data_IF_110452008251
#
_entry.id   IF_110452008251
#
_cell.length_a   1.000
_cell.length_b   1.000
_cell.length_c   1.000
_cell.angle_alpha   90.00
_cell.angle_beta   90.00
_cell.angle_gamma   90.00
#
_symmetry.space_group_name_H-M   'P 1'
#
loop_
_entity.id
_entity.type
_entity.pdbx_description
1 polymer ?
#
# COMPACT_ATOMS: atom_id res chain seq x y z
N UNK A 1 -17.90 -26.48 -15.60
CA UNK A 1 -17.19 -25.17 -15.83
C UNK A 1 -16.10 -25.35 -14.28
N UNK A 2 -14.78 -24.36 -14.37
CA UNK A 2 -13.80 -24.50 -13.02
C UNK A 2 -14.74 -24.53 -11.71
N UNK A 3 -15.42 -23.45 -11.67
CA UNK A 3 -15.95 -23.25 -10.50
C UNK A 3 -16.92 -24.59 -9.76
N UNK A 4 -17.54 -25.49 -10.75
CA UNK A 4 -18.55 -26.94 -9.96
C UNK A 4 -17.64 -27.53 -9.40
N UNK A 5 -16.13 -27.25 -9.41
CA UNK A 5 -15.58 -28.14 -9.18
C UNK A 5 -14.80 -27.98 -7.45
N UNK A 6 -15.33 -26.79 -7.25
CA UNK A 6 -15.12 -26.39 -5.72
C UNK A 6 -16.27 -26.65 -4.85
N UNK A 7 -16.30 -27.06 -3.16
CA UNK A 7 -17.30 -26.95 -2.35
C UNK A 7 -17.84 -25.59 -2.67
N UNK A 8 -19.32 -25.37 -2.11
CA UNK A 8 -19.88 -24.64 -1.63
C UNK A 8 -19.42 -23.64 -0.72
N UNK A 9 -20.18 -22.39 -1.29
CA UNK A 9 -19.28 -21.46 -0.42
C UNK A 9 -19.47 -21.92 1.30
N UNK A 10 -18.87 -21.60 2.15
CA UNK A 10 -19.17 -22.16 3.89
C UNK A 10 -19.81 -20.60 5.09
N UNK A 11 -19.72 -19.38 3.67
CA UNK A 11 -20.32 -18.13 4.31
C UNK A 11 -21.95 -18.27 4.46
N UNK A 12 -23.05 -18.06 5.60
CA UNK A 12 -24.23 -17.76 5.21
C UNK A 12 -24.58 -16.61 4.79
N UNK A 13 -23.91 -15.58 5.28
CA UNK A 13 -23.86 -14.10 4.85
C UNK A 13 -22.55 -13.26 3.89
N UNK A 14 -23.01 -12.98 2.86
CA UNK A 14 -22.30 -12.27 1.90
C UNK A 14 -22.72 -11.15 1.59
N UNK A 15 -23.32 -10.50 2.24
CA UNK A 15 -24.11 -9.15 2.05
C UNK A 15 -22.60 -8.21 2.00
N UNK A 16 -21.74 -8.08 2.77
CA UNK A 16 -20.38 -6.94 2.62
C UNK A 16 -19.52 -7.37 1.65
N UNK A 17 -20.04 -8.56 0.78
CA UNK A 17 -18.65 -8.90 -0.17
C UNK A 17 -19.44 -7.93 -1.58
N UNK A 18 -18.52 -7.33 -2.17
CA UNK A 18 -18.94 -6.03 -2.81
C UNK A 18 -17.94 -5.92 -3.71
N UNK A 19 -18.28 -6.06 -5.12
CA UNK A 19 -17.05 -6.00 -6.28
C UNK A 19 -16.65 -4.20 -5.70
N UNK A 20 -15.11 -3.84 -6.04
CA UNK A 20 -14.79 -2.55 -5.60
C UNK A 20 -14.05 -1.83 -6.76
N UNK A 21 -14.63 -0.75 -7.48
CA UNK A 21 -13.43 0.13 -7.83
C UNK A 21 -12.34 1.02 -7.27
N UNK A 22 -11.55 0.75 -7.50
CA UNK A 22 -10.86 1.33 -6.74
C UNK A 22 -9.28 2.29 -7.75
N UNK A 23 -8.24 2.68 -6.91
CA UNK A 23 -7.17 3.21 -7.69
C UNK A 23 -6.29 3.16 -6.11
N UNK A 24 -5.06 3.95 -6.23
CA UNK A 24 -3.92 3.87 -5.47
C UNK A 24 -2.72 4.28 -5.29
N UNK A 25 -2.15 5.13 -4.66
CA UNK A 25 -0.67 4.81 -4.47
C UNK A 25 0.34 4.01 -4.32
N UNK A 26 0.34 3.58 -5.65
CA UNK A 26 1.01 2.28 -6.33
C UNK A 26 1.70 2.67 -7.77
N UNK A 27 0.99 2.89 -8.27
CA UNK A 27 2.25 2.82 -9.70
C UNK A 27 3.05 4.20 -9.70
N UNK A 28 3.94 4.99 -9.12
CA UNK A 28 4.41 5.73 -8.96
C UNK A 28 5.95 5.03 -7.99
N UNK A 29 5.72 4.03 -7.62
CA UNK A 29 6.49 3.37 -7.30
C UNK A 29 7.49 1.93 -8.14
N UNK A 30 5.87 1.78 -8.78
CA UNK A 30 6.36 0.25 -9.59
C UNK A 30 7.39 1.34 -10.94
N UNK A 31 6.98 2.49 -11.18
CA UNK A 31 7.67 3.48 -12.38
C UNK A 31 9.26 3.76 -11.65
N UNK A 32 9.18 3.90 -10.58
CA UNK A 32 10.56 4.12 -9.74
C UNK A 32 10.31 6.05 -10.24
N UNK A 33 9.49 6.65 -9.82
CA UNK A 33 9.21 8.06 -9.51
C UNK A 33 9.14 8.29 -8.26
N UNK A 34 8.51 7.59 -7.38
CA UNK A 34 8.87 7.57 -5.88
C UNK A 34 9.01 6.34 -5.48
N UNK A 35 8.80 5.93 -4.21
CA UNK A 35 9.71 4.98 -3.29
C UNK A 35 8.67 4.96 -2.35
N UNK A 36 8.41 3.56 -2.09
CA UNK A 36 7.66 2.76 -0.85
C UNK A 36 8.47 2.88 0.29
N UNK A 37 9.57 2.76 0.79
CA UNK A 37 10.89 3.28 1.55
C UNK A 37 10.54 4.87 2.27
N UNK A 38 10.70 5.25 3.34
CA UNK A 38 10.62 6.90 3.95
C UNK A 38 12.12 7.45 4.11
N UNK A 39 12.98 6.15 4.11
CA UNK A 39 14.66 6.89 4.03
C UNK A 39 15.35 6.14 3.26
N UNK A 40 16.26 6.40 3.14
CA UNK A 40 17.61 5.84 2.05
C UNK A 40 18.12 5.07 3.09
N UNK A 41 18.07 4.71 4.43
CA UNK A 41 18.60 4.12 5.50
C UNK A 41 19.19 2.50 5.17
N UNK A 42 20.35 1.85 5.55
CA UNK A 42 20.24 0.66 5.10
C UNK A 42 20.19 -0.14 6.94
N UNK A 43 19.89 -1.34 6.30
CA UNK A 43 19.94 -2.04 8.12
C UNK A 43 18.77 -1.82 9.23
N UNK A 44 17.83 -1.80 8.27
CA UNK A 44 16.81 -1.28 9.45
C UNK A 44 15.93 -3.23 10.22
N UNK A 45 15.96 -2.54 11.58
CA UNK A 45 15.59 -3.49 12.55
C UNK A 45 14.01 -2.83 13.04
N UNK A 46 13.00 -3.87 12.34
CA UNK A 46 11.92 -3.29 13.19
C UNK A 46 12.06 -3.63 14.52
N UNK A 47 10.55 -2.87 15.42
CA UNK A 47 10.50 -2.73 16.65
C UNK A 47 12.25 -2.08 17.44
N UNK A 48 13.24 -1.89 17.11
CA UNK A 48 14.72 -1.09 17.43
C UNK A 48 15.32 0.15 16.91
N UNK A 49 14.92 0.32 15.57
CA UNK A 49 15.39 1.35 14.47
C UNK A 49 14.02 2.56 15.35
N UNK A 50 14.47 3.77 15.43
CA UNK A 50 13.90 5.34 15.14
C UNK A 50 13.97 5.59 14.66
N UNK A 51 12.51 5.00 13.66
CA UNK A 51 11.71 5.97 12.33
C UNK A 51 12.05 7.34 12.34
N UNK A 52 11.66 8.45 13.73
CA UNK A 52 11.61 9.50 13.69
C UNK A 52 12.69 10.47 13.41
N UNK A 53 13.66 9.41 13.74
CA UNK A 53 15.12 10.19 13.65
C UNK A 53 15.80 10.24 11.69
N UNK A 54 14.97 9.13 11.17
CA UNK A 54 15.84 9.05 9.85
C UNK A 54 15.06 9.94 9.05
N UNK A 55 16.15 10.41 8.54
CA UNK A 55 16.00 11.44 7.57
C UNK A 55 15.09 10.93 6.03
N UNK A 56 14.04 11.97 5.91
CA UNK A 56 13.28 11.50 4.89
C UNK A 56 13.96 11.28 3.44
N UNK A 57 13.78 10.38 2.41
CA UNK A 57 14.60 11.03 1.55
C UNK A 57 13.69 11.47 0.01
N UNK A 58 12.67 12.26 0.26
CA UNK A 58 11.81 13.05 -0.16
C UNK A 58 11.09 12.71 -1.32
N UNK A 59 10.68 11.40 -1.34
CA UNK A 59 10.50 10.46 -2.59
C UNK A 59 9.35 9.38 -2.11
N UNK A 60 8.78 9.34 -0.70
CA UNK A 60 8.42 8.59 -0.35
C UNK A 60 6.56 8.97 -0.40
N UNK A 61 5.72 8.32 -1.42
CA UNK A 61 4.17 8.79 -1.44
C UNK A 61 3.27 8.75 -0.59
N UNK A 62 3.43 7.94 0.04
CA UNK A 62 2.50 7.50 0.76
C UNK A 62 2.42 7.92 2.49
N UNK A 63 2.60 9.23 1.92
CA UNK A 63 2.28 10.72 2.76
C UNK A 63 0.88 11.26 3.34
N UNK A 64 0.43 11.98 4.31
CA UNK A 64 -0.61 12.17 4.59
C UNK A 64 -1.18 13.51 3.74
N UNK A 65 -0.10 14.27 3.17
CA UNK A 65 -0.50 15.02 2.19
C UNK A 65 -1.09 14.73 0.56
N UNK A 66 -0.19 13.41 0.14
CA UNK A 66 -0.44 13.37 -1.22
C UNK A 66 -1.48 11.91 -1.13
N UNK A 67 -1.85 11.43 -0.07
CA UNK A 67 -2.49 10.51 -0.12
C UNK A 67 -3.89 10.89 0.02
N UNK A 68 -4.24 12.10 0.74
CA UNK A 68 -5.62 13.39 0.84
C UNK A 68 -5.61 13.50 -0.83
N UNK A 69 -4.68 14.20 -1.67
CA UNK A 69 -5.45 14.22 -2.89
C UNK A 69 -5.61 13.41 -3.87
N UNK A 70 -4.99 11.85 -3.74
CA UNK A 70 -5.83 10.71 -4.23
C UNK A 70 -6.93 10.68 -3.86
N UNK A 71 -7.64 10.80 -2.19
CA UNK A 71 -8.56 10.59 -1.45
C UNK A 71 -10.30 11.28 -1.82
N UNK A 72 -9.66 12.87 -2.44
CA UNK A 72 -9.97 13.85 -3.02
C UNK A 72 -10.21 13.44 -4.28
N UNK A 73 -9.80 12.82 -5.54
CA UNK A 73 -10.12 12.82 -6.48
C UNK A 73 -10.45 11.15 -7.01
N UNK A 74 -10.50 10.63 -5.91
CA UNK A 74 -10.95 9.19 -5.68
C UNK A 74 -12.72 9.47 -5.72
N UNK A 75 -13.17 10.16 -4.57
CA UNK A 75 -14.27 10.62 -4.29
C UNK A 75 -14.90 11.24 -5.51
N UNK A 76 -14.41 12.63 -6.19
CA UNK A 76 -14.51 13.40 -6.97
C UNK A 76 -15.07 12.21 -8.31
N UNK A 77 -14.58 11.27 -8.71
CA UNK A 77 -14.63 10.66 -9.69
C UNK A 77 -15.47 8.94 -9.59
N UNK A 78 -15.92 8.66 -8.50
CA UNK A 78 -16.71 7.24 -7.90
C UNK A 78 -15.69 6.37 -7.76
N UNK A 79 -14.68 6.62 -7.41
CA UNK A 79 -13.96 5.48 -6.69
C UNK A 79 -14.46 5.06 -5.75
N UNK A 80 -14.65 3.62 -5.00
CA UNK A 80 -14.91 3.18 -3.52
C UNK A 80 -13.66 2.48 -2.83
N UNK A 81 -12.33 2.75 -3.19
CA UNK A 81 -11.40 2.20 -2.52
C UNK A 81 -9.97 3.31 -3.08
N UNK A 82 -9.42 3.49 -1.98
CA UNK A 82 -7.64 3.57 -2.29
C UNK A 82 -6.86 2.57 -1.91
N UNK A 83 -6.46 1.99 -2.66
CA UNK A 83 -5.34 1.30 -2.07
C UNK A 83 -3.86 2.35 -2.02
N UNK A 84 -3.12 2.11 -0.97
CA UNK A 84 -1.88 2.87 -0.29
C UNK A 84 -0.36 1.51 -0.23
N UNK A 85 0.34 1.56 -0.53
CA UNK A 85 1.49 0.71 -0.34
C UNK A 85 2.71 1.53 -0.09
N UNK A 86 3.55 1.38 0.78
CA UNK A 86 4.59 1.86 1.58
C UNK A 86 4.39 2.83 3.07
N UNK A 87 3.08 2.37 3.52
CA UNK A 87 2.71 2.94 4.35
C UNK A 87 3.16 2.93 5.83
N UNK A 88 3.62 1.34 6.16
CA UNK A 88 3.94 0.79 6.70
C UNK A 88 5.35 1.31 7.50
N UNK A 89 6.30 1.28 8.41
CA UNK A 89 7.72 0.74 8.50
C UNK A 89 8.27 -0.44 7.87
N UNK A 90 9.46 -1.05 7.34
CA UNK A 90 10.25 -1.39 7.09
C UNK A 90 10.54 -2.03 5.26
N UNK A 91 9.97 -1.06 4.49
CA UNK A 91 10.23 -0.68 3.20
C UNK A 91 11.70 -0.46 2.87
N UNK A 92 12.48 -0.36 3.65
CA UNK A 92 14.43 0.26 3.48
C UNK A 92 14.46 -1.28 3.12
N UNK A 93 14.19 -2.10 3.63
CA UNK A 93 14.49 -3.72 3.05
C UNK A 93 13.67 -4.61 2.67
N UNK A 94 12.84 -3.98 1.75
CA UNK A 94 11.71 -5.42 1.55
C UNK A 94 12.40 -6.65 0.52
N UNK A 95 13.31 -5.86 -0.28
CA UNK A 95 13.73 -6.29 -1.75
C UNK A 95 15.09 -6.66 -1.18
N UNK A 96 15.31 -8.00 -1.79
CA UNK A 96 17.05 -8.45 -1.85
C UNK A 96 17.62 -8.42 -0.60
N UNK A 97 17.58 -7.95 0.10
CA UNK A 97 18.18 -7.97 1.56
C UNK A 97 17.65 -9.11 2.96
N UNK A 98 18.50 -10.45 2.15
CA UNK A 98 18.87 -11.67 2.90
C UNK A 98 19.49 -10.89 4.58
N UNK A 99 18.98 -11.29 5.44
CA UNK A 99 19.68 -11.16 6.89
C UNK A 99 20.42 -12.06 7.14
#
# INVERSE_FOLDING_TARGET
MIFDLNEPTKYKDTSWIHPTKYMGVWWEMIIGKSTWAYSDADNIHIGITDYSKLKPNGKHAANNEEVKKYIDFAAANGFQGLLIEGWNIGWEDWFGHSK
#
